data_IF_009392594235
#
_entry.id   IF_009392594235
#
_cell.length_a   1.000
_cell.length_b   1.000
_cell.length_c   1.000
_cell.angle_alpha   90.00
_cell.angle_beta   90.00
_cell.angle_gamma   90.00
#
_symmetry.space_group_name_H-M   'P 1'
#
loop_
_entity.id
_entity.type
_entity.pdbx_description
1 polymer ?
#
# COMPACT_ATOMS: atom_id res chain seq x y z
N UNK A 1 32.67 30.55 -24.43
CA UNK A 1 32.08 30.19 -25.79
C UNK A 1 32.76 28.79 -25.81
N UNK A 2 32.34 27.91 -25.02
CA UNK A 2 31.10 27.69 -24.07
C UNK A 2 29.49 28.09 -25.54
N UNK A 3 29.13 26.83 -25.82
CA UNK A 3 27.94 26.61 -26.44
C UNK A 3 27.65 26.45 -27.95
N UNK A 4 27.60 25.15 -28.65
CA UNK A 4 27.27 25.18 -29.74
C UNK A 4 27.24 22.96 -30.01
N UNK A 5 27.00 22.35 -29.01
CA UNK A 5 27.31 20.50 -29.75
C UNK A 5 26.34 20.18 -28.79
N UNK A 6 25.42 20.40 -28.32
CA UNK A 6 24.25 19.79 -27.17
C UNK A 6 22.74 19.55 -27.49
N UNK A 7 22.45 19.66 -28.60
CA UNK A 7 21.32 19.33 -29.28
C UNK A 7 21.15 18.37 -30.64
N UNK A 8 21.54 17.16 -30.35
CA UNK A 8 20.82 16.30 -31.15
C UNK A 8 20.86 14.68 -30.72
N UNK A 9 19.49 14.19 -30.91
CA UNK A 9 18.67 13.15 -30.53
C UNK A 9 17.88 12.63 -29.45
N UNK A 10 16.76 13.43 -29.40
CA UNK A 10 15.42 13.57 -28.91
C UNK A 10 14.29 12.56 -29.28
N UNK A 11 14.50 11.90 -29.91
CA UNK A 11 13.34 11.32 -30.97
C UNK A 11 13.78 9.71 -31.37
N UNK A 12 12.70 9.17 -30.83
CA UNK A 12 12.49 7.50 -31.53
C UNK A 12 12.65 7.32 -32.66
N UNK A 13 12.09 8.20 -33.63
CA UNK A 13 11.99 8.41 -34.82
C UNK A 13 13.38 8.27 -35.66
N UNK A 14 14.14 9.16 -35.13
CA UNK A 14 16.14 9.38 -35.39
C UNK A 14 16.75 8.17 -35.22
N UNK A 15 16.32 7.82 -34.36
CA UNK A 15 17.52 6.11 -33.47
C UNK A 15 16.76 4.76 -34.96
N UNK A 16 15.75 4.77 -35.06
CA UNK A 16 14.99 3.96 -35.76
C UNK A 16 15.71 4.33 -37.70
N UNK A 17 15.84 5.65 -37.76
CA UNK A 17 16.65 5.73 -39.39
C UNK A 17 17.93 5.69 -39.45
N UNK A 18 18.57 6.27 -38.40
CA UNK A 18 19.84 5.60 -38.02
C UNK A 18 19.96 4.03 -38.33
N UNK A 19 19.30 3.19 -37.63
CA UNK A 19 19.28 1.68 -37.62
C UNK A 19 19.46 1.21 -39.06
N UNK A 20 17.97 1.46 -39.86
CA UNK A 20 17.86 1.45 -41.16
C UNK A 20 18.74 1.68 -42.16
N UNK A 21 19.64 2.87 -42.24
CA UNK A 21 20.58 3.45 -43.01
C UNK A 21 21.80 2.53 -42.36
N UNK A 22 22.12 1.93 -41.48
CA UNK A 22 23.27 1.21 -40.99
C UNK A 22 24.16 1.94 -40.80
N UNK A 23 23.94 3.19 -39.88
CA UNK A 23 24.77 4.06 -39.03
C UNK A 23 24.98 3.69 -37.82
N UNK A 24 24.02 2.83 -36.99
CA UNK A 24 24.16 2.19 -36.14
C UNK A 24 23.94 0.91 -35.75
N UNK A 25 24.66 0.02 -34.93
CA UNK A 25 24.28 -1.17 -34.88
C UNK A 25 22.80 -1.63 -34.13
N UNK A 26 22.03 -2.91 -34.33
CA UNK A 26 20.95 -3.14 -33.51
C UNK A 26 21.89 -2.91 -32.02
N UNK A 27 22.62 -3.23 -31.37
CA UNK A 27 23.07 -3.32 -30.24
C UNK A 27 23.43 -1.91 -29.80
N UNK A 28 23.48 -1.14 -30.17
CA UNK A 28 24.04 0.61 -30.14
C UNK A 28 22.47 0.97 -30.26
N UNK A 29 21.55 0.64 -31.05
CA UNK A 29 20.15 1.23 -31.10
C UNK A 29 19.48 0.94 -29.87
N UNK A 30 19.26 -0.51 -29.50
CA UNK A 30 18.82 -0.52 -28.29
C UNK A 30 19.09 0.21 -26.94
N UNK A 31 20.88 0.31 -26.79
CA UNK A 31 21.42 1.13 -25.54
C UNK A 31 20.50 2.46 -25.75
N UNK A 32 20.45 3.03 -27.14
CA UNK A 32 19.77 4.29 -26.64
C UNK A 32 18.18 4.26 -26.73
N UNK A 33 17.58 3.72 -27.35
CA UNK A 33 16.34 3.31 -26.50
C UNK A 33 15.96 3.00 -25.35
N UNK A 34 17.16 2.26 -25.02
CA UNK A 34 17.16 2.13 -23.01
C UNK A 34 17.40 3.62 -22.87
N UNK A 35 18.39 4.52 -23.05
CA UNK A 35 18.17 5.76 -22.51
C UNK A 35 17.36 6.67 -22.86
N UNK A 36 16.84 6.30 -23.47
CA UNK A 36 15.66 7.37 -24.35
C UNK A 36 14.26 7.25 -23.34
N UNK A 37 14.03 5.56 -23.47
CA UNK A 37 12.84 5.46 -22.14
C UNK A 37 13.20 5.63 -20.88
N UNK A 38 14.67 5.61 -20.57
CA UNK A 38 15.31 6.33 -18.85
C UNK A 38 15.15 7.80 -18.70
N UNK A 39 15.07 8.54 -19.66
CA UNK A 39 14.47 10.03 -19.75
C UNK A 39 13.34 10.07 -19.00
N UNK A 40 11.88 9.04 -19.38
CA UNK A 40 11.18 9.47 -19.52
C UNK A 40 10.47 8.54 -17.64
N UNK A 41 11.27 7.44 -17.71
CA UNK A 41 11.50 6.98 -16.64
C UNK A 41 12.52 7.78 -14.98
N UNK A 42 12.70 8.90 -15.29
CA UNK A 42 13.45 10.08 -14.16
C UNK A 42 12.14 10.76 -12.93
N UNK A 43 11.00 9.82 -13.45
CA UNK A 43 9.78 10.16 -12.45
C UNK A 43 9.48 8.96 -11.41
N UNK A 44 10.32 7.67 -12.05
CA UNK A 44 10.02 6.71 -10.81
C UNK A 44 11.30 6.09 -10.83
N UNK A 45 12.39 6.46 -9.71
CA UNK A 45 13.08 6.32 -8.78
C UNK A 45 12.51 4.67 -8.54
N UNK A 46 13.61 3.74 -8.97
CA UNK A 46 13.44 2.33 -8.72
C UNK A 46 13.51 2.35 -6.99
N UNK A 47 12.98 2.38 -6.40
CA UNK A 47 12.89 2.57 -5.01
C UNK A 47 13.97 1.29 -4.67
N UNK A 48 15.00 2.06 -3.90
CA UNK A 48 15.27 0.56 -2.96
C UNK A 48 14.54 0.06 -2.15
N UNK A 49 14.64 -1.25 -2.07
CA UNK A 49 13.15 -1.63 -1.39
C UNK A 49 13.85 -1.10 -0.05
N UNK A 50 12.68 -0.63 0.68
CA UNK A 50 12.93 0.14 2.08
C UNK A 50 13.09 -1.47 2.96
N UNK A 51 13.90 -1.29 3.43
CA UNK A 51 14.03 -2.00 4.49
C UNK A 51 13.54 -2.36 6.03
N UNK A 52 13.02 -3.46 6.49
CA UNK A 52 12.05 -3.25 7.56
C UNK A 52 13.09 -2.46 8.51
N UNK A 53 13.92 -2.89 9.23
CA UNK A 53 14.78 -2.01 9.99
C UNK A 53 14.67 -0.64 9.72
N UNK A 54 14.47 0.08 8.71
CA UNK A 54 14.31 1.63 8.05
C UNK A 54 13.23 1.96 8.53
N UNK A 55 12.02 0.84 8.14
CA UNK A 55 10.73 1.49 8.68
C UNK A 55 10.22 1.20 10.19
N UNK A 56 11.28 0.28 11.03
CA UNK A 56 11.03 -0.19 12.42
C UNK A 56 11.55 1.12 12.80
N UNK A 57 12.86 2.06 12.50
CA UNK A 57 13.22 2.94 13.27
C UNK A 57 11.93 3.96 12.39
N UNK A 58 11.32 4.29 11.46
CA UNK A 58 10.79 5.53 11.47
C UNK A 58 9.30 5.29 12.39
N UNK A 59 8.85 3.98 12.90
CA UNK A 59 7.99 4.19 13.88
C UNK A 59 8.23 4.69 15.09
N UNK A 60 10.00 4.08 15.41
CA UNK A 60 10.50 4.91 16.95
C UNK A 60 10.55 6.21 17.16
N UNK A 61 10.57 6.88 15.98
CA UNK A 61 10.97 7.74 15.48
C UNK A 61 10.09 8.95 16.51
N UNK A 62 8.66 8.18 16.06
CA UNK A 62 7.22 8.81 16.84
C UNK A 62 7.51 9.04 18.02
N UNK A 63 7.15 10.23 18.57
CA UNK A 63 6.64 10.43 20.06
C UNK A 63 5.50 9.70 20.88
N UNK A 64 6.37 9.09 21.89
CA UNK A 64 5.53 8.03 22.22
C UNK A 64 4.91 7.00 21.93
N UNK A 65 3.67 6.53 21.94
CA UNK A 65 3.14 5.88 21.21
C UNK A 65 3.67 3.73 21.30
N UNK A 66 4.16 3.91 23.10
CA UNK A 66 4.93 2.81 23.74
C UNK A 66 3.81 1.41 23.73
N UNK A 67 2.79 1.54 23.27
CA UNK A 67 1.65 0.18 23.62
C UNK A 67 2.07 -0.16 21.95
N UNK A 68 1.65 0.54 20.73
CA UNK A 68 2.03 0.02 19.19
C UNK A 68 3.19 -0.56 19.13
N UNK A 69 3.96 0.48 19.38
CA UNK A 69 5.94 0.30 19.06
C UNK A 69 5.83 -1.52 19.63
N UNK A 70 5.59 -1.80 20.71
CA UNK A 70 5.48 -2.92 21.48
C UNK A 70 4.66 -3.82 21.17
N UNK A 71 3.21 -3.83 20.70
CA UNK A 71 2.32 -4.41 19.41
C UNK A 71 2.85 -5.11 18.08
N UNK A 72 3.91 -4.13 17.65
CA UNK A 72 4.51 -4.32 16.12
C UNK A 72 5.48 -4.91 16.70
N UNK A 73 6.64 -4.99 17.79
CA UNK A 73 7.60 -6.37 18.01
C UNK A 73 7.33 -7.68 18.21
N UNK A 74 5.97 -7.54 18.78
CA UNK A 74 4.89 -9.09 19.54
C UNK A 74 4.87 -9.47 17.78
N UNK A 75 3.77 -8.40 17.49
CA UNK A 75 3.47 -9.45 16.18
C UNK A 75 4.60 -9.95 14.96
N UNK A 76 5.97 -8.82 15.21
CA UNK A 76 7.05 -9.23 14.44
C UNK A 76 7.40 -10.90 14.48
N UNK A 77 7.93 -11.11 15.94
CA UNK A 77 8.20 -12.30 16.63
C UNK A 77 7.03 -13.65 16.66
N UNK A 78 6.31 -12.81 16.66
CA UNK A 78 5.11 -14.26 16.27
C UNK A 78 5.15 -14.57 14.96
N UNK A 79 5.24 -13.85 13.65
CA UNK A 79 5.40 -13.78 12.09
C UNK A 79 6.40 -14.78 11.99
N UNK A 80 7.54 -14.31 12.71
CA UNK A 80 8.72 -15.31 12.37
C UNK A 80 8.57 -16.55 13.32
N UNK A 81 8.12 -16.46 14.30
CA UNK A 81 7.89 -17.95 14.53
C UNK A 81 6.56 -18.79 13.64
N UNK A 82 5.95 -19.01 13.19
CA UNK A 82 5.10 -18.82 12.13
C UNK A 82 5.57 -19.45 11.39
N UNK A 83 6.70 -18.78 10.54
CA UNK A 83 7.20 -19.14 8.76
C UNK A 83 8.30 -19.82 9.66
N UNK A 84 9.20 -20.21 10.82
CA UNK A 84 9.65 -21.07 10.86
C UNK A 84 8.74 -22.86 10.90
N UNK A 85 8.02 -22.39 11.61
CA UNK A 85 7.05 -23.69 11.84
C UNK A 85 6.54 -24.47 10.62
N UNK A 86 6.08 -23.13 9.29
CA UNK A 86 5.77 -23.78 8.23
C UNK A 86 7.27 -24.09 7.38
N UNK A 87 8.39 -23.89 7.35
CA UNK A 87 9.47 -24.11 6.75
C UNK A 87 9.56 -25.78 7.96
N UNK A 88 9.18 -25.63 9.00
CA UNK A 88 9.90 -27.25 9.27
C UNK A 88 8.24 -27.96 9.17
N UNK A 89 7.54 -27.76 8.33
CA UNK A 89 6.05 -28.62 8.19
C UNK A 89 5.04 -28.84 9.66
N UNK A 90 5.41 -27.56 10.52
CA UNK A 90 4.34 -28.02 11.61
C UNK A 90 3.27 -27.08 11.38
N UNK A 91 2.37 -27.23 12.04
CA UNK A 91 0.70 -26.53 12.09
C UNK A 91 1.37 -24.92 12.64
N UNK A 92 1.29 -23.92 11.24
CA UNK A 92 0.66 -22.88 11.49
C UNK A 92 -0.32 -22.17 11.64
N UNK A 93 -0.62 -21.07 12.36
CA UNK A 93 -2.36 -20.65 11.95
C UNK A 93 -1.68 -19.14 11.96
N UNK A 94 -2.61 -18.65 11.03
CA UNK A 94 -3.15 -17.41 10.63
C UNK A 94 -3.27 -16.23 11.78
N UNK A 95 -2.50 -15.32 11.85
CA UNK A 95 -3.52 -14.67 13.10
C UNK A 95 -4.26 -13.26 12.21
N UNK A 96 -5.23 -13.07 13.06
CA UNK A 96 -6.72 -12.12 12.77
C UNK A 96 -5.92 -10.95 13.31
N UNK A 97 -5.48 -9.42 12.69
CA UNK A 97 -4.89 -8.73 13.06
C UNK A 97 -5.76 -6.95 12.58
N UNK A 98 -7.10 -7.54 12.98
CA UNK A 98 -7.86 -6.07 12.98
C UNK A 98 -7.43 -5.31 13.98
N UNK A 99 -7.55 -3.85 13.76
CA UNK A 99 -7.26 -3.10 15.19
C UNK A 99 -8.18 -1.85 15.18
N UNK A 100 -8.37 -1.52 16.92
CA UNK A 100 -8.36 -0.57 17.04
C UNK A 100 -7.60 1.00 17.40
N UNK A 101 -7.67 1.88 16.54
CA UNK A 101 -6.18 3.28 17.02
C UNK A 101 -7.50 4.22 17.73
N UNK A 102 -7.40 4.36 19.59
CA UNK A 102 -8.33 5.31 19.67
C UNK A 102 -7.27 6.47 20.36
N UNK A 103 -7.25 7.28 20.13
CA UNK A 103 -6.79 8.94 20.71
C UNK A 103 -7.39 10.11 19.89
N UNK A 104 -7.18 11.01 20.41
CA UNK A 104 -7.60 12.59 19.79
C UNK A 104 -7.18 12.62 18.53
N UNK A 105 -7.60 13.33 17.96
CA UNK A 105 -7.05 14.39 15.99
C UNK A 105 -5.81 14.77 16.17
N UNK A 106 -4.97 14.29 15.67
CA UNK A 106 -3.38 14.80 15.63
C UNK A 106 -2.70 13.80 16.14
N UNK A 107 -3.08 13.15 16.88
CA UNK A 107 -1.94 11.92 17.33
C UNK A 107 -1.22 10.52 16.87
N UNK A 108 -1.37 11.20 15.21
CA UNK A 108 -0.64 10.05 14.21
C UNK A 108 -1.34 8.66 13.69
N UNK A 109 -2.36 8.52 13.83
CA UNK A 109 -3.21 7.48 13.82
C UNK A 109 -3.19 6.52 12.65
N UNK A 110 -3.43 7.92 11.71
CA UNK A 110 -3.39 7.15 9.88
C UNK A 110 -1.85 6.81 9.80
N UNK A 111 -0.39 7.85 10.08
CA UNK A 111 0.71 7.65 10.14
C UNK A 111 1.16 6.22 10.44
N UNK A 112 0.81 5.66 11.31
CA UNK A 112 0.94 4.73 11.79
C UNK A 112 0.29 3.21 11.20
N UNK A 113 -0.71 3.47 10.69
CA UNK A 113 -1.91 2.35 9.58
C UNK A 113 -0.83 2.63 8.59
N UNK A 114 -0.64 3.34 8.03
CA UNK A 114 0.63 3.30 7.09
C UNK A 114 2.19 2.33 7.32
N UNK A 115 2.59 2.91 8.15
CA UNK A 115 3.83 2.34 8.26
C UNK A 115 3.24 0.87 9.04
N UNK A 116 2.39 0.27 9.23
CA UNK A 116 1.73 -0.83 9.85
C UNK A 116 1.87 -1.72 8.46
N UNK A 117 1.35 -0.99 7.22
CA UNK A 117 0.87 -2.13 5.84
C UNK A 117 2.61 -1.83 5.09
N UNK A 118 3.47 -0.94 4.99
CA UNK A 118 4.82 -1.55 5.09
C UNK A 118 5.32 -2.73 5.74
N UNK A 119 5.13 -2.16 6.87
CA UNK A 119 5.76 -3.55 8.26
C UNK A 119 5.41 -4.65 7.56
N UNK A 120 3.81 -4.94 7.44
CA UNK A 120 3.35 -6.52 7.18
C UNK A 120 3.19 -6.80 5.66
N UNK A 121 3.56 -6.00 5.28
CA UNK A 121 3.95 -6.38 3.80
C UNK A 121 5.61 -7.34 3.88
N UNK A 122 6.98 -6.61 4.53
CA UNK A 122 8.13 -6.84 4.58
C UNK A 122 7.73 -8.37 5.71
N UNK A 123 6.99 -8.59 6.30
CA UNK A 123 6.63 -9.71 7.36
C UNK A 123 6.04 -10.82 6.52
N UNK A 124 5.55 -10.39 5.63
CA UNK A 124 5.04 -11.34 4.69
C UNK A 124 3.83 -11.62 5.45
N UNK A 125 2.95 -11.34 6.34
CA UNK A 125 1.78 -11.24 6.46
C UNK A 125 0.43 -10.73 5.64
N UNK A 126 1.11 -9.32 4.83
CA UNK A 126 0.07 -8.92 3.91
C UNK A 126 1.11 -8.99 2.33
N UNK A 127 0.33 -9.79 1.25
CA UNK A 127 0.46 -9.55 -0.06
C UNK A 127 1.06 -8.10 -0.44
N UNK A 128 0.63 -6.93 -0.33
CA UNK A 128 0.98 -5.59 -0.39
C UNK A 128 1.34 -4.84 0.62
N UNK A 129 1.74 -3.69 0.73
CA UNK A 129 1.50 -2.25 1.78
C UNK A 129 1.29 -1.56 1.51
N UNK A 130 0.28 -1.50 0.65
CA UNK A 130 -0.57 -0.05 0.99
C UNK A 130 -1.85 0.26 1.44
N UNK A 131 -2.14 1.28 1.87
CA UNK A 131 -3.18 1.47 2.59
C UNK A 131 -4.36 2.62 2.27
N UNK A 132 -5.63 2.20 1.80
CA UNK A 132 -6.50 2.76 1.35
C UNK A 132 -7.55 3.29 2.87
N UNK A 133 -6.95 4.93 2.85
CA UNK A 133 -7.81 5.59 3.76
C UNK A 133 -9.41 6.13 3.47
N UNK A 134 -10.06 5.52 4.47
CA UNK A 134 -11.77 5.65 3.89
C UNK A 134 -12.41 7.06 5.26
N UNK A 135 -13.57 7.36 4.81
CA UNK A 135 -14.58 8.31 6.03
C UNK A 135 -15.81 7.58 5.49
N UNK A 136 -16.50 7.91 6.24
CA UNK A 136 -18.11 7.53 5.91
C UNK A 136 -18.77 7.79 4.71
N UNK A 137 -18.24 8.88 4.38
CA UNK A 137 -18.62 9.33 2.99
C UNK A 137 -17.93 8.57 1.64
N UNK A 138 -17.10 7.95 2.14
CA UNK A 138 -16.59 6.75 0.64
C UNK A 138 -17.19 5.26 1.36
N UNK A 139 -17.61 4.79 2.17
CA UNK A 139 -18.57 4.01 2.45
C UNK A 139 -20.06 3.90 2.51
N UNK A 140 -20.95 5.38 2.46
CA UNK A 140 -21.85 5.25 2.78
C UNK A 140 -22.61 5.77 1.35
N UNK A 141 -23.38 4.79 1.05
CA UNK A 141 -24.58 5.60 -0.31
C UNK A 141 -25.73 6.54 -0.18
N UNK A 142 -25.88 8.02 -0.32
CA UNK A 142 -26.88 8.37 -0.89
C UNK A 142 -28.41 7.91 -0.73
N UNK A 143 -28.23 6.61 -1.43
CA UNK A 143 -29.74 5.92 -2.17
C UNK A 143 -29.35 4.05 -1.20
N UNK A 144 -30.42 3.37 -1.43
CA UNK A 144 -31.00 2.59 -0.93
C UNK A 144 -30.00 1.41 -1.98
N UNK A 145 -29.47 0.60 -1.20
CA UNK A 145 -28.48 -0.12 -1.72
C UNK A 145 -27.03 0.02 -2.56
N UNK A 146 -26.86 1.21 -3.10
CA UNK A 146 -25.47 2.03 -3.03
C UNK A 146 -24.68 1.64 -1.76
N UNK A 147 -25.03 1.75 -1.03
CA UNK A 147 -23.55 1.00 0.49
C UNK A 147 -23.25 0.02 0.46
N UNK A 148 -23.86 -1.18 0.18
CA UNK A 148 -23.05 -2.49 0.14
C UNK A 148 -22.40 -2.26 -1.18
N UNK A 149 -22.59 -1.68 -2.26
CA UNK A 149 -21.74 -1.55 -2.97
C UNK A 149 -20.41 -0.90 -3.15
N UNK A 150 -20.44 0.16 -2.72
CA UNK A 150 -19.54 1.05 -2.14
C UNK A 150 -18.23 0.98 -0.81
N UNK A 151 -19.13 0.12 -0.36
CA UNK A 151 -18.19 -0.50 0.73
C UNK A 151 -17.46 -1.46 0.67
N UNK A 152 -18.23 -2.40 -0.49
CA UNK A 152 -17.30 -3.69 -1.32
C UNK A 152 -16.30 -2.66 -1.84
N UNK A 153 -16.52 -2.08 -2.43
CA UNK A 153 -15.61 -1.63 -3.56
C UNK A 153 -14.44 -0.90 -2.83
N UNK A 154 -14.39 -0.46 -1.78
CA UNK A 154 -13.37 -0.26 -0.99
C UNK A 154 -12.53 -1.04 -0.17
N UNK A 155 -12.95 -1.78 0.11
CA UNK A 155 -12.68 -3.50 0.65
C UNK A 155 -12.01 -3.83 -0.40
N UNK A 156 -12.29 -3.71 -1.64
CA UNK A 156 -11.87 -4.21 -2.72
C UNK A 156 -10.37 -3.74 -2.88
N UNK A 157 -10.39 -2.60 -3.53
CA UNK A 157 -9.28 -1.58 -3.00
C UNK A 157 -8.05 -2.04 -2.59
N UNK A 158 -8.87 -2.44 -0.78
CA UNK A 158 -7.77 -2.58 0.05
C UNK A 158 -7.21 -3.99 0.57
N UNK A 159 -8.01 -4.88 -0.49
CA UNK A 159 -7.19 -6.37 -0.24
C UNK A 159 -5.80 -6.24 -0.93
N UNK A 160 -5.33 -7.26 0.13
CA UNK A 160 -3.77 -6.96 0.33
C UNK A 160 -3.00 -6.07 0.75
N UNK A 161 -3.77 -5.07 1.28
CA UNK A 161 -3.11 -4.12 1.80
C UNK A 161 -3.70 -4.06 3.49
N UNK A 162 -4.08 -2.61 3.83
CA UNK A 162 -4.61 -1.92 4.82
C UNK A 162 -6.42 -1.23 4.90
N UNK A 163 -7.50 -1.58 4.63
CA UNK A 163 -8.38 -0.54 5.01
C UNK A 163 -8.52 0.17 6.26
N UNK A 164 -7.93 1.63 5.99
CA UNK A 164 -8.52 2.59 7.24
C UNK A 164 -9.52 3.55 7.47
N UNK A 165 -10.31 3.07 8.49
CA UNK A 165 -11.47 3.47 8.37
C UNK A 165 -11.73 4.92 9.39
N UNK A 166 -11.22 6.19 9.26
CA UNK A 166 -11.11 7.04 9.89
C UNK A 166 -12.67 7.30 10.69
N UNK A 167 -12.37 7.99 12.24
CA UNK A 167 -13.84 7.90 12.58
C UNK A 167 -14.58 7.00 12.38
N UNK A 168 -14.80 5.87 12.73
CA UNK A 168 -15.34 4.43 12.34
C UNK A 168 -17.32 4.68 13.23
N UNK A 169 -16.81 4.97 14.14
CA UNK A 169 -17.73 5.47 15.18
C UNK A 169 -19.00 6.06 14.09
N UNK A 170 -18.84 7.34 13.20
CA UNK A 170 -19.91 7.72 12.82
C UNK A 170 -20.45 7.05 11.94
N UNK A 171 -20.15 5.54 11.29
CA UNK A 171 -20.99 4.46 10.69
C UNK A 171 -22.11 4.52 11.54
N UNK A 172 -22.08 4.19 12.61
CA UNK A 172 -22.94 3.87 13.63
C UNK A 172 -23.87 4.76 14.10
N UNK A 173 -23.30 6.18 13.88
CA UNK A 173 -24.23 7.63 14.18
C UNK A 173 -25.65 7.84 13.15
N UNK A 174 -26.73 6.75 13.58
CA UNK A 174 -27.85 7.45 12.76
C UNK A 174 -28.80 6.88 13.09
N UNK A 175 -30.18 7.31 12.72
CA UNK A 175 -31.46 6.58 13.30
C UNK A 175 -31.67 4.98 12.35
N UNK A 176 -32.81 4.83 12.21
CA UNK A 176 -33.27 3.16 11.54
C UNK A 176 -33.26 3.50 10.23
N UNK A 177 -33.53 4.91 9.48
CA UNK A 177 -33.01 5.11 8.26
C UNK A 177 -32.09 5.04 7.72
N UNK A 178 -30.65 5.23 8.18
CA UNK A 178 -28.97 5.43 7.81
C UNK A 178 -28.66 4.41 7.61
N UNK A 179 -28.23 4.37 6.32
CA UNK A 179 -27.34 3.26 5.60
C UNK A 179 -26.11 2.68 6.32
N UNK A 180 -25.86 3.60 7.58
CA UNK A 180 -24.69 3.32 8.15
C UNK A 180 -24.57 1.38 8.40
N UNK A 181 -25.70 1.19 9.11
CA UNK A 181 -25.83 -0.32 9.69
C UNK A 181 -25.76 -1.28 8.31
N UNK A 182 -25.85 -0.96 7.14
CA UNK A 182 -25.53 -1.92 5.81
C UNK A 182 -24.25 -1.76 5.82
N UNK A 183 -23.11 -1.07 5.73
CA UNK A 183 -21.90 -1.11 5.97
C UNK A 183 -21.41 -1.43 6.76
N UNK A 184 -21.77 -1.40 7.86
CA UNK A 184 -21.27 -2.77 9.32
C UNK A 184 -21.51 -3.84 8.63
N UNK A 185 -22.55 -4.16 8.60
CA UNK A 185 -23.10 -5.69 8.08
C UNK A 185 -22.05 -5.94 7.11
N UNK A 186 -22.05 -5.32 5.65
CA UNK A 186 -20.89 -5.45 4.67
C UNK A 186 -19.34 -6.06 5.55
N UNK A 187 -18.73 -5.01 6.48
CA UNK A 187 -17.78 -4.90 6.95
C UNK A 187 -17.67 -6.00 7.67
N UNK A 188 -18.80 -6.44 8.08
CA UNK A 188 -18.37 -7.68 9.27
C UNK A 188 -18.22 -9.09 8.49
N UNK A 189 -19.08 -8.75 7.28
CA UNK A 189 -19.03 -10.10 6.51
C UNK A 189 -17.58 -9.87 5.92
N UNK A 190 -16.90 -8.92 5.53
CA UNK A 190 -16.19 -9.06 4.72
C UNK A 190 -14.65 -9.52 5.16
N UNK A 191 -14.63 -9.21 7.10
CA UNK A 191 -13.70 -9.56 7.36
C UNK A 191 -13.72 -10.97 7.93
N UNK A 192 -15.27 -11.90 8.04
CA UNK A 192 -15.13 -13.09 7.67
C UNK A 192 -14.65 -14.22 6.66
N UNK A 193 -15.03 -13.65 5.45
CA UNK A 193 -14.66 -13.71 3.92
C UNK A 193 -13.28 -13.69 3.90
N UNK A 194 -12.50 -13.04 4.51
CA UNK A 194 -11.28 -12.56 3.53
C UNK A 194 -10.25 -12.64 5.27
N UNK A 195 -10.65 -13.74 5.96
CA UNK A 195 -9.64 -14.18 7.46
C UNK A 195 -8.37 -14.63 7.06
N UNK A 196 -8.03 -15.39 6.39
CA UNK A 196 -6.88 -16.06 5.89
C UNK A 196 -6.09 -15.32 4.22
#
# INVERSE_FOLDING_TARGET
MIDKVKDEITDSGKIHDMLISGMITPVEALSKFIELDSRKTYFRKVSEEEKLEDIMKELDELIGLFKVKYLVREIQAFAEIQRRREEEKLLAQAQVLHMIFKGNPGTGKTTVARLLGKMFKHMRILQKGHTVEVERADLVGEYIGHTAQKTREQIRRALGGILFIDEAYSLARGGEKDFGKECIDSLVKAMEDYKE
#
